data_IF_681552111953
#
_entry.id   IF_681552111953
#
_cell.length_a   1.000
_cell.length_b   1.000
_cell.length_c   1.000
_cell.angle_alpha   90.00
_cell.angle_beta   90.00
_cell.angle_gamma   90.00
#
_symmetry.space_group_name_H-M   'P 1'
#
loop_
_entity.id
_entity.type
_entity.pdbx_description
1 polymer ?
#
# COMPACT_ATOMS: atom_id res chain seq x y z
N UNK A 1 21.91 0.61 -5.37
CA UNK A 1 21.45 2.31 -5.37
C UNK A 1 19.98 2.03 -6.81
N UNK A 2 19.98 0.99 -6.83
CA UNK A 2 18.64 0.93 -7.69
C UNK A 2 17.18 0.71 -7.26
N UNK A 3 17.73 -0.31 -6.11
CA UNK A 3 16.88 -1.15 -5.14
C UNK A 3 16.21 0.57 -4.42
N UNK A 4 16.37 1.33 -3.66
CA UNK A 4 16.05 2.60 -2.86
C UNK A 4 15.04 3.50 -4.13
N UNK A 5 15.71 3.31 -5.49
CA UNK A 5 14.76 4.62 -6.43
C UNK A 5 13.14 3.54 -6.57
N UNK A 6 13.16 2.21 -7.06
CA UNK A 6 12.72 1.51 -7.47
C UNK A 6 11.49 1.23 -5.98
N UNK A 7 12.04 1.51 -4.34
CA UNK A 7 11.03 1.86 -3.91
C UNK A 7 10.25 3.05 -3.36
N UNK A 8 10.73 4.14 -4.09
CA UNK A 8 10.37 5.20 -3.70
C UNK A 8 9.01 5.58 -4.79
N UNK A 9 9.41 5.20 -5.91
CA UNK A 9 8.53 4.61 -7.07
C UNK A 9 7.07 4.29 -7.21
N UNK A 10 7.54 2.77 -6.70
CA UNK A 10 6.15 2.23 -5.82
C UNK A 10 5.29 2.49 -4.83
N UNK A 11 5.56 3.16 -3.79
CA UNK A 11 5.19 4.25 -3.34
C UNK A 11 4.62 4.71 -3.64
N UNK A 12 5.14 6.07 -4.52
CA UNK A 12 4.54 6.78 -5.51
C UNK A 12 2.85 6.37 -5.71
N UNK A 13 3.69 5.14 -6.49
CA UNK A 13 2.33 4.78 -7.24
C UNK A 13 1.19 4.04 -6.57
N UNK A 14 1.71 3.34 -5.39
CA UNK A 14 0.41 2.80 -4.00
C UNK A 14 -0.04 4.21 -3.77
N UNK A 15 0.64 5.17 -3.46
CA UNK A 15 0.03 6.35 -2.56
C UNK A 15 -1.03 7.12 -3.44
N UNK A 16 -0.91 6.91 -5.01
CA UNK A 16 -1.62 7.86 -6.18
C UNK A 16 -2.50 6.88 -6.03
N UNK A 17 -2.70 5.78 -6.59
CA UNK A 17 -3.79 4.54 -6.54
C UNK A 17 -4.78 4.93 -5.75
N UNK A 18 -4.39 4.45 -4.26
CA UNK A 18 -4.76 4.68 -3.17
C UNK A 18 -5.73 6.23 -2.90
N UNK A 19 -5.16 6.86 -3.05
CA UNK A 19 -5.61 8.43 -3.15
C UNK A 19 -7.02 8.80 -4.50
N UNK A 20 -6.60 7.79 -5.46
CA UNK A 20 -7.75 7.57 -6.42
C UNK A 20 -8.56 6.87 -6.18
N UNK A 21 -8.60 5.82 -5.34
CA UNK A 21 -9.47 5.14 -4.99
C UNK A 21 -10.60 5.80 -3.77
N UNK A 22 -11.83 5.21 -3.69
CA UNK A 22 -12.48 5.72 -2.17
C UNK A 22 -12.35 5.11 -1.49
N UNK A 23 -11.36 4.71 -0.84
CA UNK A 23 -11.25 3.05 -0.01
C UNK A 23 -10.26 3.92 1.25
N UNK A 24 -10.39 3.63 2.04
CA UNK A 24 -10.34 3.79 3.76
C UNK A 24 -8.86 3.18 3.78
N UNK A 25 -8.11 3.90 4.66
CA UNK A 25 -7.16 3.04 5.04
C UNK A 25 -7.36 1.81 6.11
N UNK A 26 -8.39 2.09 6.71
CA UNK A 26 -8.61 0.66 7.44
C UNK A 26 -9.12 -0.33 6.89
N UNK A 27 -9.72 -0.05 5.85
CA UNK A 27 -10.58 -1.24 4.81
C UNK A 27 -8.88 -2.06 4.09
N UNK A 28 -8.05 -1.28 3.87
CA UNK A 28 -6.69 -1.20 2.79
C UNK A 28 -5.92 -2.18 3.75
N UNK A 29 -5.62 -1.72 4.92
CA UNK A 29 -5.03 -2.46 6.44
C UNK A 29 -5.46 -3.36 6.47
N UNK A 30 -6.94 -3.54 6.43
CA UNK A 30 -7.32 -5.21 6.73
C UNK A 30 -7.01 -6.64 5.96
N UNK A 31 -7.25 -6.19 5.01
CA UNK A 31 -7.02 -6.64 3.78
C UNK A 31 -5.67 -7.31 3.53
N UNK A 32 -4.58 -6.36 3.52
CA UNK A 32 -3.45 -6.23 3.45
C UNK A 32 -3.03 -7.23 4.58
N UNK A 33 -3.66 -7.09 6.13
CA UNK A 33 -3.31 -7.85 6.94
C UNK A 33 -3.84 -9.50 6.81
N UNK A 34 -5.05 -9.47 6.50
CA UNK A 34 -5.65 -10.88 5.98
C UNK A 34 -4.67 -11.78 4.76
N UNK A 35 -3.80 -10.91 3.90
CA UNK A 35 -3.31 -11.95 3.14
C UNK A 35 -1.51 -12.26 3.63
N UNK A 36 -1.13 -11.68 4.96
CA UNK A 36 0.01 -12.06 5.70
C UNK A 36 0.59 -11.00 6.15
N UNK A 37 0.10 -9.45 5.76
CA UNK A 37 0.78 -7.80 6.09
C UNK A 37 1.65 -7.95 7.94
N UNK A 38 1.85 -8.07 8.15
CA UNK A 38 2.65 -7.47 9.28
C UNK A 38 2.86 -6.12 9.76
N UNK A 39 2.25 -4.67 9.15
CA UNK A 39 2.91 -3.88 8.96
C UNK A 39 1.58 -3.50 10.14
N UNK A 40 1.44 -2.34 10.86
CA UNK A 40 0.38 -1.70 11.40
C UNK A 40 -0.19 -0.76 10.26
N UNK A 41 -1.71 -0.37 10.96
CA UNK A 41 -2.68 0.73 10.40
C UNK A 41 -1.37 1.65 10.39
N UNK A 42 -1.14 2.54 11.24
CA UNK A 42 0.02 3.78 11.27
C UNK A 42 1.36 3.91 10.43
N UNK A 43 1.93 2.16 10.31
CA UNK A 43 2.54 2.53 9.17
C UNK A 43 2.69 2.40 8.30
N UNK A 44 1.35 1.96 7.12
CA UNK A 44 0.49 1.90 6.00
C UNK A 44 0.27 3.65 6.08
N UNK A 45 -0.34 4.19 7.07
CA UNK A 45 -0.62 5.68 6.68
C UNK A 45 1.00 6.28 6.97
N UNK A 46 1.94 6.09 7.32
CA UNK A 46 2.81 6.85 7.47
C UNK A 46 3.87 6.57 5.95
N UNK A 47 3.73 5.63 5.39
CA UNK A 47 3.83 4.82 3.86
C UNK A 47 3.46 5.75 2.96
N UNK A 48 2.17 5.83 2.99
CA UNK A 48 0.74 6.12 1.83
C UNK A 48 1.23 8.11 2.20
N UNK A 49 1.75 8.13 3.04
CA UNK A 49 2.44 10.12 3.38
C UNK A 49 3.53 9.98 3.06
N UNK A 50 4.34 9.26 2.82
CA UNK A 50 5.87 9.00 2.35
C UNK A 50 6.47 9.51 3.72
N UNK A 51 6.40 9.28 5.00
CA UNK A 51 6.98 9.70 6.18
C UNK A 51 8.00 8.24 6.60
N UNK A 52 7.25 7.18 5.87
CA UNK A 52 8.20 6.01 6.55
C UNK A 52 8.03 4.72 5.09
N UNK A 53 9.15 4.87 4.90
CA UNK A 53 9.31 3.36 3.95
C UNK A 53 9.65 1.75 4.56
N UNK A 54 7.81 1.39 4.03
CA UNK A 54 7.89 -0.13 4.67
C UNK A 54 9.20 -1.01 3.84
N UNK A 55 9.06 -2.11 4.64
CA UNK A 55 9.98 -3.16 4.01
C UNK A 55 9.51 -3.51 2.27
N UNK A 56 10.57 -4.15 1.80
CA UNK A 56 9.86 -4.44 0.03
C UNK A 56 8.91 -5.04 0.11
N UNK A 57 9.21 -6.15 0.85
CA UNK A 57 7.56 -7.26 1.03
C UNK A 57 6.38 -6.97 1.11
N UNK A 58 6.08 -5.93 2.38
CA UNK A 58 5.37 -4.85 2.66
C UNK A 58 5.13 -4.69 2.04
N UNK A 59 5.46 -3.84 0.88
CA UNK A 59 5.03 -2.53 -0.02
C UNK A 59 4.42 -3.39 -1.38
N UNK A 60 5.16 -4.48 -1.73
CA UNK A 60 3.98 -5.90 -2.59
C UNK A 60 2.96 -6.10 -2.03
N UNK A 61 2.92 -6.74 -0.99
CA UNK A 61 1.75 -6.66 -0.56
C UNK A 61 0.50 -5.76 0.17
N UNK A 62 1.22 -4.71 0.16
CA UNK A 62 0.11 -3.32 -0.13
C UNK A 62 -0.32 -2.74 -1.28
N UNK A 63 0.68 -3.19 -2.50
CA UNK A 63 0.21 -2.80 -3.73
C UNK A 63 -0.61 -3.85 -3.63
N UNK A 64 -0.70 -5.03 -4.50
CA UNK A 64 -1.52 -6.19 -4.36
C UNK A 64 -2.34 -6.01 -3.47
N UNK A 65 -2.18 -5.52 -2.30
CA UNK A 65 -4.11 -5.45 -1.73
C UNK A 65 -4.73 -4.50 -2.09
N UNK A 66 -4.17 -3.22 -2.20
CA UNK A 66 -4.89 -1.88 -3.15
C UNK A 66 -5.36 -2.54 -4.20
N UNK A 67 -4.70 -3.02 -5.56
CA UNK A 67 -5.05 -3.53 -6.55
C UNK A 67 -6.24 -4.58 -6.45
N UNK A 68 -6.43 -5.38 -5.78
CA UNK A 68 -7.62 -6.58 -5.60
C UNK A 68 -9.03 -5.85 -4.81
N UNK A 69 -8.43 -4.84 -3.97
CA UNK A 69 -9.83 -3.68 -3.46
C UNK A 69 -10.14 -3.11 -4.95
N UNK A 70 -9.48 -2.27 -5.66
CA UNK A 70 -9.84 -1.45 -6.41
C UNK A 70 -10.11 -2.22 -7.60
N UNK A 71 -9.66 -3.02 -8.08
CA UNK A 71 -10.63 -4.02 -9.04
C UNK A 71 -12.17 -4.47 -8.56
N UNK A 72 -12.04 -5.46 -7.33
CA UNK A 72 -13.66 -5.28 -7.01
C UNK A 72 -14.30 -4.55 -6.88
N UNK A 73 -14.29 -2.91 -6.79
CA UNK A 73 -14.82 -1.79 -7.12
C UNK A 73 -15.32 -1.59 -8.24
N UNK A 74 -14.70 -1.95 -9.12
CA UNK A 74 -14.33 -2.00 -10.90
C UNK A 74 -15.31 -1.99 -11.53
N UNK A 75 -16.31 -3.63 -11.10
CA UNK A 75 -17.41 -4.29 -11.84
C UNK A 75 -18.72 -3.95 -11.51
#
# INVERSE_FOLDING_TARGET
>A
MTEELDGEAQRDRTARAFRRSDLDVDELWMHYFSIGGDAGAMEIEAYLHGSYMLRPIQRDLLDHALYELGDSFGD
#
